data_IF_801635688160
#
_entry.id   IF_801635688160
#
_cell.length_a   1.000
_cell.length_b   1.000
_cell.length_c   1.000
_cell.angle_alpha   90.00
_cell.angle_beta   90.00
_cell.angle_gamma   90.00
#
_symmetry.space_group_name_H-M   'P 1'
#
loop_
_entity.id
_entity.type
_entity.pdbx_description
1 polymer ?
#
# COMPACT_ATOMS: atom_id res chain seq x y z
N UNK A 1 12.70 8.04 12.96
CA UNK A 1 13.05 8.45 11.74
C UNK A 1 12.53 6.88 10.68
N UNK A 2 11.76 7.05 9.90
CA UNK A 2 11.55 5.78 8.98
C UNK A 2 12.57 4.92 8.54
N UNK A 3 12.60 4.12 8.56
CA UNK A 3 13.92 3.26 7.54
C UNK A 3 13.38 2.18 6.93
N UNK A 4 13.78 2.06 5.66
CA UNK A 4 13.94 0.48 4.83
C UNK A 4 13.33 -0.51 5.72
N UNK A 5 13.83 -0.86 6.86
CA UNK A 5 13.90 -1.92 7.72
C UNK A 5 12.08 -1.99 8.13
N UNK A 6 11.97 -0.52 8.35
CA UNK A 6 10.43 -0.64 8.68
C UNK A 6 9.46 -0.17 7.75
N UNK A 7 10.32 -0.22 6.32
CA UNK A 7 8.87 -0.35 5.05
C UNK A 7 9.19 -1.70 4.62
N UNK A 8 10.11 -2.41 4.90
CA UNK A 8 9.71 -4.08 4.81
C UNK A 8 8.72 -4.70 5.66
N UNK A 9 9.04 -4.33 7.08
CA UNK A 9 8.06 -4.69 7.67
C UNK A 9 6.09 -4.51 7.57
N UNK A 10 6.43 -3.20 7.35
CA UNK A 10 4.86 -3.00 6.88
C UNK A 10 4.15 -3.68 5.42
N UNK A 11 5.21 -3.98 4.92
CA UNK A 11 4.54 -5.19 3.64
C UNK A 11 4.52 -6.93 3.97
N UNK A 12 5.16 -7.44 5.25
CA UNK A 12 5.70 -8.11 5.25
C UNK A 12 4.85 -9.02 6.74
N UNK A 13 4.82 -8.04 7.70
CA UNK A 13 3.88 -7.87 8.87
C UNK A 13 2.24 -7.34 8.78
N UNK A 14 2.22 -6.94 7.37
CA UNK A 14 0.58 -6.20 7.46
C UNK A 14 0.30 -6.40 6.20
N UNK A 15 1.05 -5.89 5.15
CA UNK A 15 0.33 -6.33 3.72
C UNK A 15 0.37 -8.12 3.66
N UNK A 16 1.29 -9.19 3.79
CA UNK A 16 1.43 -10.08 3.37
C UNK A 16 1.10 -11.01 4.42
N UNK A 17 0.55 -10.51 5.46
CA UNK A 17 -0.26 -11.53 6.58
C UNK A 17 -1.48 -10.95 6.59
N UNK A 18 -1.96 -10.15 5.71
CA UNK A 18 -3.35 -9.50 5.72
C UNK A 18 -3.75 -8.98 7.22
N UNK A 19 -3.26 -8.39 7.89
CA UNK A 19 -3.27 -7.46 8.93
C UNK A 19 -3.54 -6.26 9.08
N UNK A 20 -4.26 -5.59 9.18
CA UNK A 20 -4.84 -4.14 8.77
C UNK A 20 -4.88 -3.81 10.23
N UNK A 21 -4.77 -3.76 11.41
CA UNK A 21 -4.14 -3.52 12.43
C UNK A 21 -2.56 -2.91 12.68
N UNK A 22 -1.92 -3.95 11.77
CA UNK A 22 -0.69 -3.57 11.91
C UNK A 22 -0.13 -2.76 11.18
N UNK A 23 -1.06 -2.77 10.02
CA UNK A 23 -0.52 -1.48 8.70
C UNK A 23 -1.10 -0.39 9.68
N UNK A 24 -1.97 -0.32 9.93
CA UNK A 24 -2.34 1.08 10.60
C UNK A 24 -1.18 1.46 11.92
N UNK A 25 -1.16 0.76 12.35
CA UNK A 25 0.60 0.74 13.26
C UNK A 25 1.47 1.79 12.76
N UNK A 26 1.98 1.79 11.33
CA UNK A 26 2.41 2.33 10.60
C UNK A 26 2.20 3.82 9.98
N UNK A 27 0.63 4.04 10.32
CA UNK A 27 0.12 4.94 9.78
C UNK A 27 -0.04 6.38 10.57
N UNK A 28 0.49 7.47 10.24
CA UNK A 28 -0.14 8.86 11.05
C UNK A 28 -1.48 9.24 11.04
N UNK A 29 -1.59 9.72 12.29
CA UNK A 29 -2.84 10.25 12.72
C UNK A 29 -3.84 10.73 11.37
N UNK A 30 -3.13 12.13 10.89
CA UNK A 30 -3.16 12.51 9.47
C UNK A 30 -2.47 11.74 8.57
N UNK A 31 -3.04 10.54 8.38
CA UNK A 31 -2.90 9.67 7.08
C UNK A 31 -3.66 10.08 5.84
N UNK A 32 -2.93 9.84 4.46
CA UNK A 32 -3.46 9.31 3.50
C UNK A 32 -3.10 8.51 2.47
N UNK A 33 -4.17 7.96 1.87
CA UNK A 33 -3.89 6.55 1.11
C UNK A 33 -4.52 7.25 -0.87
N UNK A 34 -3.64 7.01 -1.66
CA UNK A 34 -3.72 7.24 -2.68
C UNK A 34 -4.13 6.08 -3.30
N UNK A 35 -5.26 5.44 -4.01
CA UNK A 35 -4.92 3.88 -4.49
C UNK A 35 -4.69 4.10 -6.07
N UNK A 36 -4.57 3.48 -6.71
CA UNK A 36 -4.09 3.09 -7.66
C UNK A 36 -5.08 3.62 -8.70
N UNK A 37 -6.29 3.42 -8.60
CA UNK A 37 -7.32 3.81 -9.43
C UNK A 37 -8.51 4.60 -8.85
N UNK A 38 -9.43 5.44 -9.85
CA UNK A 38 -10.47 6.16 -9.42
C UNK A 38 -10.69 7.29 -9.85
N UNK A 39 -11.61 8.12 -9.90
CA UNK A 39 -12.39 8.98 -10.63
C UNK A 39 -11.00 10.19 -10.69
N UNK A 40 -10.36 10.49 -9.32
CA UNK A 40 -9.33 11.65 -9.45
C UNK A 40 -8.59 11.04 -9.91
N UNK A 41 -7.61 12.53 -10.80
CA UNK A 41 -6.01 12.34 -10.98
C UNK A 41 -4.92 11.65 -9.69
N UNK A 42 -5.11 11.66 -8.72
CA UNK A 42 -4.61 10.89 -7.93
C UNK A 42 -5.49 9.36 -7.57
N UNK A 43 -6.17 9.29 -8.14
CA UNK A 43 -6.88 7.83 -8.08
C UNK A 43 -7.80 7.71 -7.02
N UNK A 44 -7.96 7.14 -6.13
CA UNK A 44 -8.80 7.52 -5.09
C UNK A 44 -8.45 8.10 -4.12
N UNK A 45 -8.75 9.18 -3.19
CA UNK A 45 -8.35 9.47 -2.21
C UNK A 45 -8.93 9.40 -0.75
N UNK A 46 -8.55 8.60 0.46
CA UNK A 46 -9.13 8.17 1.41
C UNK A 46 -8.37 9.48 2.54
N UNK A 47 -8.68 10.27 3.45
CA UNK A 47 -8.14 10.85 4.36
C UNK A 47 -8.14 10.25 5.89
N UNK A 48 -7.40 10.47 6.83
CA UNK A 48 -7.41 9.80 8.14
C UNK A 48 -7.79 8.43 8.49
N UNK A 49 -7.27 8.16 9.60
CA UNK A 49 -7.40 6.95 9.93
C UNK A 49 -8.53 6.07 9.49
N UNK A 50 -9.53 6.36 9.75
CA UNK A 50 -10.97 5.36 9.78
C UNK A 50 -10.75 5.46 8.08
N UNK A 51 -10.68 6.13 7.48
CA UNK A 51 -11.12 6.25 5.77
C UNK A 51 -9.81 5.40 5.33
N UNK A 52 -9.06 5.94 5.69
CA UNK A 52 -7.59 4.87 5.70
C UNK A 52 -7.98 3.32 5.39
N UNK A 53 -7.66 2.91 6.97
CA UNK A 53 -8.34 1.53 7.23
C UNK A 53 -9.18 1.02 6.61
N UNK A 54 -10.29 1.15 6.29
CA UNK A 54 -11.28 0.50 5.16
C UNK A 54 -10.46 0.48 4.33
N UNK A 55 -10.05 1.53 3.40
CA UNK A 55 -9.84 1.19 1.92
C UNK A 55 -8.52 0.05 2.13
N UNK A 56 -7.69 0.25 3.29
CA UNK A 56 -6.90 -0.79 3.11
C UNK A 56 -7.61 -2.48 3.13
N UNK A 57 -8.32 -2.90 4.27
CA UNK A 57 -9.32 -3.53 4.33
C UNK A 57 -10.17 -3.98 3.01
N UNK A 58 -10.80 -2.91 2.07
CA UNK A 58 -11.23 -3.27 0.79
C UNK A 58 -10.05 -4.21 0.10
N UNK A 59 -8.97 -3.85 0.43
CA UNK A 59 -8.09 -4.49 -0.90
C UNK A 59 -7.92 -6.08 -0.35
N UNK A 60 -8.12 -6.19 0.72
CA UNK A 60 -8.03 -7.71 1.16
C UNK A 60 -9.76 -8.50 0.90
N UNK A 61 -10.46 -7.37 0.96
CA UNK A 61 -11.87 -7.74 0.33
C UNK A 61 -11.76 -8.57 -1.27
N UNK A 62 -11.23 -7.68 -1.93
CA UNK A 62 -11.05 -7.68 -3.24
C UNK A 62 -9.55 -8.40 -3.82
N UNK A 63 -8.74 -8.71 -3.05
CA UNK A 63 -8.29 -9.64 -3.07
C UNK A 63 -7.89 -10.68 -1.95
N UNK A 64 -8.52 -11.65 -1.95
CA UNK A 64 -8.52 -12.50 -0.51
C UNK A 64 -7.09 -13.19 -0.42
N UNK A 65 -6.63 -13.73 -1.31
CA UNK A 65 -4.75 -13.86 -1.61
C UNK A 65 -3.72 -12.79 -1.53
N UNK A 66 -4.20 -11.36 -1.94
CA UNK A 66 -3.19 -10.63 -2.16
C UNK A 66 -1.52 -11.15 -1.45
N UNK A 67 -0.88 -10.35 -2.11
CA UNK A 67 0.52 -10.47 -1.74
C UNK A 67 1.66 -9.34 -2.68
N UNK A 68 2.33 -9.06 -1.80
CA UNK A 68 3.42 -7.95 -2.17
C UNK A 68 4.75 -8.69 -2.10
N UNK A 69 5.26 -9.20 -3.64
CA UNK A 69 6.70 -9.83 -3.82
C UNK A 69 7.60 -8.98 -4.13
N UNK A 70 8.80 -9.45 -3.65
CA UNK A 70 9.77 -9.27 -4.61
C UNK A 70 10.38 -7.93 -3.82
N UNK A 71 9.78 -7.03 -2.60
CA UNK A 71 9.99 -5.50 -2.49
C UNK A 71 11.30 -5.54 -2.03
N UNK A 72 12.08 -4.05 -2.60
CA UNK A 72 12.79 -3.02 -2.41
C UNK A 72 11.88 -1.50 -2.14
N UNK A 73 13.02 -1.39 -1.49
CA UNK A 73 12.84 0.05 -0.49
C UNK A 73 13.98 1.21 -0.71
N UNK A 74 13.36 2.06 -0.78
CA UNK A 74 14.24 3.37 -0.83
C UNK A 74 14.00 4.24 0.29
N UNK A 75 14.45 4.80 1.22
CA UNK A 75 13.60 5.88 2.33
C UNK A 75 15.33 7.64 1.91
N UNK A 76 14.46 8.34 1.79
CA UNK A 76 15.04 9.60 1.41
C UNK A 76 14.84 10.71 2.78
N UNK A 77 15.15 11.08 3.61
CA UNK A 77 14.35 11.74 4.59
C UNK A 77 13.30 11.62 4.94
N UNK A 78 11.80 12.56 4.72
CA UNK A 78 11.04 12.42 4.13
C UNK A 78 10.03 11.42 3.24
N UNK A 79 11.06 11.40 2.56
CA UNK A 79 9.80 10.63 1.53
C UNK A 79 10.89 9.15 1.13
N UNK A 80 9.81 8.30 0.98
CA UNK A 80 10.55 6.85 0.43
C UNK A 80 9.28 6.34 -1.17
N UNK A 81 9.85 5.15 -0.86
CA UNK A 81 9.39 4.24 -2.42
C UNK A 81 9.63 2.78 -1.95
N UNK A 82 8.56 2.21 -2.15
CA UNK A 82 8.94 0.44 -2.29
C UNK A 82 8.00 0.50 -3.44
N UNK A 83 8.92 -0.80 -4.08
CA UNK A 83 9.05 -1.11 -5.38
C UNK A 83 8.39 -2.75 -5.29
N UNK A 84 7.12 -3.55 -5.79
CA UNK A 84 6.59 -4.60 -5.84
C UNK A 84 6.21 -5.31 -6.61
N UNK A 85 5.58 -6.38 -6.80
CA UNK A 85 4.53 -7.08 -7.33
C UNK A 85 3.39 -7.63 -6.65
N UNK A 86 2.47 -7.14 -7.37
CA UNK A 86 1.30 -7.39 -6.80
C UNK A 86 0.92 -8.84 -7.42
N UNK A 87 -0.04 -9.03 -6.79
CA UNK A 87 -0.37 -10.67 -6.79
C UNK A 87 -1.20 -10.89 -6.37
N UNK A 88 -2.52 -11.23 -7.06
CA UNK A 88 -3.98 -11.97 -6.42
C UNK A 88 -5.12 -12.64 -7.40
N UNK A 89 -6.09 -13.05 -6.57
CA UNK A 89 -6.74 -13.35 -7.51
C UNK A 89 -8.04 -12.65 -6.91
N UNK A 90 -9.22 -12.14 -7.80
CA UNK A 90 -9.99 -11.32 -7.68
C UNK A 90 -11.21 -12.13 -7.03
N UNK A 91 -12.29 -11.45 -6.61
CA UNK A 91 -13.77 -12.29 -6.15
C UNK A 91 -14.10 -13.19 -6.83
N UNK A 92 -13.69 -12.46 -8.67
CA UNK A 92 -14.72 -13.51 -9.88
C UNK A 92 -13.48 -14.08 -9.78
N UNK A 93 -12.58 -14.61 -9.23
CA UNK A 93 -11.64 -15.43 -10.29
C UNK A 93 -10.52 -15.22 -10.90
N UNK A 94 -10.49 -13.41 -11.12
CA UNK A 94 -9.95 -13.06 -11.96
C UNK A 94 -7.68 -13.59 -11.53
N UNK A 95 -7.06 -13.89 -11.79
CA UNK A 95 -5.91 -13.66 -11.29
C UNK A 95 -5.05 -12.40 -12.01
N UNK A 96 -4.92 -11.28 -11.04
CA UNK A 96 -3.89 -10.51 -11.44
C UNK A 96 -2.08 -10.66 -10.76
N UNK A 97 -1.19 -10.24 -11.88
CA UNK A 97 -0.11 -10.58 -11.30
C UNK A 97 0.33 -9.00 -12.07
N UNK A 98 1.07 -7.84 -11.31
CA UNK A 98 1.71 -6.59 -12.32
C UNK A 98 2.53 -5.95 -11.20
N UNK A 99 3.70 -5.83 -12.00
CA UNK A 99 4.40 -4.38 -10.86
C UNK A 99 4.14 -3.33 -10.40
N UNK A 100 3.98 -2.46 -9.77
CA UNK A 100 4.08 -1.42 -9.08
C UNK A 100 4.95 -0.90 -8.19
N UNK A 101 4.48 0.24 -7.47
CA UNK A 101 5.25 0.89 -6.08
C UNK A 101 4.27 1.82 -5.53
N UNK A 102 4.75 1.66 -4.48
CA UNK A 102 4.30 2.99 -3.13
C UNK A 102 5.36 4.36 -3.24
N UNK A 103 4.71 5.69 -3.66
CA UNK A 103 5.29 6.49 -2.90
C UNK A 103 4.73 7.31 -1.83
N UNK A 104 6.01 7.31 -0.97
CA UNK A 104 5.30 7.50 0.58
C UNK A 104 5.94 8.88 1.27
N UNK A 105 5.24 9.96 1.78
CA UNK A 105 5.75 10.88 2.65
C UNK A 105 5.68 10.56 4.10
N UNK A 106 6.90 11.00 5.32
CA UNK A 106 6.55 10.41 6.28
C UNK A 106 6.39 11.49 7.26
N UNK A 107 6.22 11.23 8.27
CA UNK A 107 6.15 12.09 9.32
C UNK A 107 6.96 11.32 10.95
N UNK A 108 7.92 11.70 11.27
CA UNK A 108 8.91 11.12 12.00
C UNK A 108 8.83 9.43 11.35
N UNK A 109 8.77 8.46 12.68
CA UNK A 109 8.40 7.07 12.19
C UNK A 109 7.19 7.00 11.63
N UNK A 110 6.40 7.40 10.98
CA UNK A 110 4.89 7.11 10.86
C UNK A 110 4.92 7.85 8.99
N UNK A 111 4.00 6.75 8.64
CA UNK A 111 3.66 6.84 6.91
C UNK A 111 2.69 7.96 7.29
N UNK A 112 2.64 9.06 6.33
CA UNK A 112 1.82 10.23 6.39
C UNK A 112 1.19 10.26 5.42
N UNK A 113 1.54 9.51 4.06
CA UNK A 113 0.85 9.26 2.52
C UNK A 113 1.19 8.19 2.03
N UNK A 114 0.62 7.61 1.57
CA UNK A 114 0.75 6.02 0.86
C UNK A 114 0.32 6.65 -0.28
N UNK A 115 0.34 6.78 -1.01
CA UNK A 115 0.76 7.04 -3.21
C UNK A 115 0.73 5.58 -4.04
N UNK A 116 -0.24 4.51 -4.55
CA UNK A 116 0.16 3.83 -5.10
C UNK A 116 0.10 3.63 -6.78
N UNK A 117 0.59 2.94 -7.49
CA UNK A 117 0.66 3.04 -8.56
C UNK A 117 1.31 1.62 -9.08
N UNK A 118 0.16 1.08 -10.31
CA UNK A 118 0.19 -0.36 -10.48
C UNK A 118 0.64 -0.31 -12.36
N UNK A 119 0.73 -0.94 -12.81
CA UNK A 119 1.12 -1.33 -13.95
C UNK A 119 0.16 -1.79 -14.52
N UNK A 120 -1.01 -1.82 -16.00
CA UNK A 120 -1.71 -2.44 -16.38
C UNK A 120 -1.34 -3.08 -17.62
N UNK A 121 -1.37 -4.65 -17.41
CA UNK A 121 -1.48 -5.84 -18.57
C UNK A 121 -2.14 -5.47 -19.18
N UNK A 122 -1.99 -5.42 -20.48
CA UNK A 122 -3.25 -5.84 -21.69
C UNK A 122 -2.91 -7.30 -22.45
N UNK A 123 -4.02 -7.92 -22.85
CA UNK A 123 -3.80 -8.83 -23.82
C UNK A 123 -4.30 -10.11 -22.65
#
# INVERSE_FOLDING_TARGET
MMTTRDLEAFFSRGWNRHDVGCLMGFMAEECVFESASGPEACGTRSVGREQVRRAFARVFEAFPDVRFEATRHVVAGDRGLSEWRFTGTSAEGRRVEVDGCDLFTFVGDKIARKSSFLKTRTG
#
